data_IF_852946030333
#
_entry.id   IF_852946030333
#
_cell.length_a   1.000
_cell.length_b   1.000
_cell.length_c   1.000
_cell.angle_alpha   90.00
_cell.angle_beta   90.00
_cell.angle_gamma   90.00
#
_symmetry.space_group_name_H-M   'P 1'
#
loop_
_entity.id
_entity.type
_entity.pdbx_description
1 polymer ?
#
# COMPACT_ATOMS: atom_id res chain seq x y z
N UNK A 1 -31.80 -31.13 68.46
CA UNK A 1 -32.57 -29.85 67.53
C UNK A 1 -34.19 -30.17 67.46
N UNK A 2 -35.14 -29.35 67.94
CA UNK A 2 -36.39 -29.60 67.86
C UNK A 2 -36.74 -28.51 66.39
N UNK A 3 -37.00 -29.19 65.35
CA UNK A 3 -37.08 -28.69 63.94
C UNK A 3 -39.03 -27.73 64.15
N UNK A 4 -38.59 -26.50 64.72
CA UNK A 4 -40.15 -25.98 64.24
C UNK A 4 -40.46 -25.64 63.13
N UNK A 5 -40.11 -25.97 61.88
CA UNK A 5 -40.71 -25.80 60.68
C UNK A 5 -40.49 -27.19 60.01
N UNK A 6 -41.50 -27.73 59.06
CA UNK A 6 -40.50 -28.65 57.61
C UNK A 6 -39.72 -28.82 57.03
N UNK A 7 -39.26 -29.57 56.65
CA UNK A 7 -38.05 -29.65 55.70
C UNK A 7 -38.19 -29.13 54.44
N UNK A 8 -39.26 -28.94 54.09
CA UNK A 8 -40.06 -28.66 52.91
C UNK A 8 -40.37 -26.99 52.82
N UNK A 9 -40.48 -26.59 54.07
CA UNK A 9 -40.70 -25.29 54.37
C UNK A 9 -39.51 -24.36 54.73
N UNK A 10 -38.49 -25.29 55.16
CA UNK A 10 -36.74 -24.69 55.19
C UNK A 10 -36.39 -24.63 53.92
N UNK A 11 -36.44 -25.49 53.45
CA UNK A 11 -35.56 -25.29 51.49
C UNK A 11 -36.40 -24.27 50.87
N UNK A 12 -37.86 -24.19 51.29
CA UNK A 12 -38.45 -22.86 50.51
C UNK A 12 -37.81 -21.47 51.02
N UNK A 13 -37.71 -21.66 52.15
CA UNK A 13 -37.04 -20.19 52.87
C UNK A 13 -35.53 -20.36 52.39
N UNK A 14 -34.54 -21.25 52.34
CA UNK A 14 -33.67 -21.38 51.77
C UNK A 14 -33.20 -21.51 50.33
N UNK A 15 -34.35 -21.48 49.65
CA UNK A 15 -34.17 -20.86 47.93
C UNK A 15 -35.02 -19.49 47.87
N UNK A 16 -35.60 -19.04 48.65
CA UNK A 16 -36.15 -17.43 48.90
C UNK A 16 -34.67 -16.33 49.15
N UNK A 17 -34.02 -17.22 50.29
CA UNK A 17 -32.87 -16.51 50.37
C UNK A 17 -31.68 -16.59 49.29
N UNK A 18 -31.68 -17.93 49.25
CA UNK A 18 -29.98 -17.60 47.88
C UNK A 18 -30.76 -16.52 46.70
N UNK A 19 -32.20 -16.98 46.14
CA UNK A 19 -32.55 -16.32 45.59
C UNK A 19 -32.08 -14.65 45.94
N UNK A 20 -32.68 -13.87 46.72
CA UNK A 20 -32.49 -12.59 47.41
C UNK A 20 -31.17 -12.28 47.09
N UNK A 21 -30.12 -13.38 47.46
CA UNK A 21 -28.71 -12.98 47.74
C UNK A 21 -28.09 -13.00 46.09
N UNK A 22 -28.76 -13.47 45.04
CA UNK A 22 -28.49 -13.45 44.03
C UNK A 22 -28.75 -11.90 43.28
N UNK A 23 -29.71 -11.87 43.02
CA UNK A 23 -30.27 -10.54 43.05
C UNK A 23 -29.99 -9.41 43.84
N UNK A 24 -29.27 -9.44 44.66
CA UNK A 24 -28.17 -8.30 45.44
C UNK A 24 -26.89 -8.32 44.46
N UNK A 25 -26.57 -9.36 44.31
CA UNK A 25 -25.24 -9.76 43.47
C UNK A 25 -25.21 -9.10 42.32
N UNK A 26 -26.42 -9.33 41.76
CA UNK A 26 -26.38 -9.29 40.15
C UNK A 26 -26.53 -7.33 40.25
N UNK A 27 -27.42 -6.65 41.40
CA UNK A 27 -27.90 -5.06 41.13
C UNK A 27 -26.58 -4.45 41.36
N UNK A 28 -25.38 -5.39 42.37
CA UNK A 28 -24.13 -4.91 42.64
C UNK A 28 -23.20 -5.06 41.75
N UNK A 29 -23.36 -6.05 40.65
CA UNK A 29 -22.78 -6.06 39.33
C UNK A 29 -23.16 -4.49 38.68
N UNK A 30 -24.24 -4.73 38.36
CA UNK A 30 -25.51 -3.63 37.46
C UNK A 30 -24.46 -2.17 37.78
N UNK A 31 -25.24 -2.07 38.86
CA UNK A 31 -24.34 -0.88 39.59
C UNK A 31 -23.12 -0.56 39.30
N UNK A 32 -22.29 -1.49 39.24
CA UNK A 32 -20.67 -1.59 39.17
C UNK A 32 -20.50 -0.82 37.39
N UNK A 33 -20.97 -1.58 36.73
CA UNK A 33 -20.84 -1.43 35.16
C UNK A 33 -21.90 -0.16 35.04
N UNK A 34 -22.53 -0.03 35.66
CA UNK A 34 -22.93 1.63 34.96
C UNK A 34 -21.91 2.90 35.62
N UNK A 35 -21.67 2.46 36.75
CA UNK A 35 -20.33 3.93 37.08
C UNK A 35 -19.00 3.57 37.13
N UNK A 36 -18.14 2.34 36.37
CA UNK A 36 -16.98 1.91 36.15
C UNK A 36 -16.68 1.33 35.45
N UNK A 37 -17.72 1.22 34.13
CA UNK A 37 -18.09 0.89 32.93
C UNK A 37 -17.33 -1.21 33.34
N UNK A 38 -17.00 -1.60 33.87
CA UNK A 38 -17.08 -3.25 34.26
C UNK A 38 -17.34 -3.61 35.09
N UNK A 39 -17.89 -4.91 35.36
CA UNK A 39 -18.29 -5.76 35.88
C UNK A 39 -16.99 -6.17 36.45
N UNK A 40 -17.10 -6.49 38.44
CA UNK A 40 -15.95 -7.10 39.02
C UNK A 40 -15.68 -8.29 38.51
N UNK A 41 -14.65 -9.09 38.17
CA UNK A 41 -13.66 -9.97 37.78
C UNK A 41 -14.51 -10.20 36.53
N UNK A 42 -15.26 -9.80 35.40
CA UNK A 42 -15.96 -10.25 34.51
C UNK A 42 -14.96 -9.20 33.25
N UNK A 43 -14.33 -10.01 32.30
CA UNK A 43 -13.26 -10.10 31.14
C UNK A 43 -14.65 -9.13 29.85
N UNK A 44 -15.90 -9.66 29.99
CA UNK A 44 -16.61 -9.84 29.54
C UNK A 44 -17.90 -8.43 29.27
N UNK A 45 -18.11 -7.69 30.11
CA UNK A 45 -18.66 -6.42 30.90
C UNK A 45 -17.92 -5.73 30.94
N UNK A 46 -17.25 -5.12 30.00
CA UNK A 46 -16.58 -4.10 30.05
C UNK A 46 -16.81 -2.74 28.93
N UNK A 47 -17.45 -2.03 29.06
CA UNK A 47 -17.84 -0.27 28.45
C UNK A 47 -16.50 0.39 28.10
N UNK A 48 -15.70 0.11 28.57
CA UNK A 48 -14.16 0.40 28.40
C UNK A 48 -13.20 -0.12 27.09
N UNK A 49 -13.62 0.71 25.83
CA UNK A 49 -13.27 0.21 24.66
C UNK A 49 -11.75 0.65 24.67
N UNK A 50 -10.68 -0.19 24.70
CA UNK A 50 -9.20 -0.38 24.52
C UNK A 50 -8.45 -0.78 23.39
N UNK A 51 -7.32 0.37 22.74
CA UNK A 51 -6.67 -0.19 21.71
C UNK A 51 -6.26 -1.74 21.54
N UNK A 52 -6.50 -2.46 20.58
CA UNK A 52 -5.79 -3.71 20.32
C UNK A 52 -4.25 -3.86 19.97
N UNK A 53 -4.03 -2.62 19.08
CA UNK A 53 -3.00 -2.52 18.59
C UNK A 53 -2.34 -0.54 18.90
N UNK A 54 -0.72 -1.07 18.63
CA UNK A 54 -0.26 0.55 19.57
C UNK A 54 0.01 1.09 17.64
N UNK A 55 -0.36 2.35 17.62
CA UNK A 55 0.04 3.60 16.57
C UNK A 55 -0.37 4.90 16.54
N UNK A 56 -1.21 5.16 15.57
CA UNK A 56 -1.82 6.21 15.78
C UNK A 56 -3.19 6.41 15.62
N UNK A 57 -3.81 7.10 15.87
CA UNK A 57 -5.80 7.08 15.38
C UNK A 57 -5.87 7.89 14.59
N UNK A 58 -6.18 6.84 13.13
CA UNK A 58 -6.93 7.66 11.84
C UNK A 58 -7.81 8.57 11.91
N UNK A 59 -8.92 7.72 12.42
CA UNK A 59 -10.11 8.56 13.15
C UNK A 59 -11.18 7.91 13.83
N UNK A 60 -11.76 8.77 14.29
CA UNK A 60 -12.86 8.33 15.04
C UNK A 60 -14.85 8.67 14.27
N UNK A 61 -15.11 7.96 13.57
CA UNK A 61 -15.88 8.02 13.06
C UNK A 61 -17.59 8.41 14.11
N UNK A 62 -17.48 7.74 15.61
CA UNK A 62 -18.38 8.16 16.06
C UNK A 62 -18.52 9.13 17.43
N UNK A 63 -19.66 9.64 17.30
CA UNK A 63 -19.84 11.09 18.33
C UNK A 63 -20.29 10.32 19.72
N UNK A 64 -20.22 11.52 20.48
CA UNK A 64 -21.21 11.09 21.88
C UNK A 64 -22.69 11.20 21.38
N UNK A 65 -23.47 10.26 21.99
CA UNK A 65 -25.04 9.96 22.25
C UNK A 65 -25.09 9.25 20.74
N UNK A 66 -23.80 9.11 20.08
CA UNK A 66 -24.45 7.94 19.16
C UNK A 66 -24.79 6.45 19.30
N UNK A 67 -25.10 5.76 18.68
CA UNK A 67 -25.80 4.31 19.21
C UNK A 67 -24.52 3.46 18.41
N UNK A 68 -23.52 2.51 19.15
CA UNK A 68 -23.18 1.48 19.22
C UNK A 68 -23.68 0.06 18.88
N UNK A 69 -22.94 -0.56 17.87
CA UNK A 69 -23.73 -2.00 18.16
C UNK A 69 -22.62 -2.93 17.98
N UNK A 70 -22.88 -3.64 18.55
CA UNK A 70 -21.57 -4.72 19.17
C UNK A 70 -21.29 -5.52 17.32
N UNK A 71 -20.51 -6.34 17.64
CA UNK A 71 -20.28 -6.94 15.95
C UNK A 71 -20.19 -8.57 16.76
N UNK A 72 -21.36 -8.97 15.57
CA UNK A 72 -22.02 -10.20 15.63
C UNK A 72 -21.81 -11.47 14.65
N UNK A 73 -22.00 -12.63 14.34
CA UNK A 73 -22.18 -13.35 13.21
C UNK A 73 -22.59 -13.08 11.11
N UNK A 74 -23.76 -11.71 12.19
CA UNK A 74 -24.83 -11.16 11.31
C UNK A 74 -24.12 -10.15 10.54
N UNK A 75 -23.61 -9.09 12.05
CA UNK A 75 -23.40 -7.98 11.78
C UNK A 75 -22.00 -7.44 11.94
N UNK A 76 -20.94 -6.63 11.73
CA UNK A 76 -19.79 -6.36 11.11
C UNK A 76 -19.27 -5.62 12.62
N UNK A 77 -20.47 -5.10 13.50
CA UNK A 77 -20.40 -3.90 14.52
C UNK A 77 -20.47 -2.21 14.29
N UNK A 78 -20.36 -1.69 15.24
CA UNK A 78 -19.75 -0.48 14.76
C UNK A 78 -18.14 0.01 14.68
N UNK A 79 -17.81 0.73 13.87
CA UNK A 79 -16.10 1.37 14.09
C UNK A 79 -16.12 1.93 14.82
N UNK A 80 -15.28 1.99 16.12
CA UNK A 80 -14.97 3.16 17.04
C UNK A 80 -14.47 3.75 16.94
N UNK A 81 -13.10 3.44 16.47
CA UNK A 81 -11.24 4.03 15.96
C UNK A 81 -10.98 2.97 15.05
N UNK A 82 -10.20 3.95 13.80
CA UNK A 82 -9.02 3.26 13.38
C UNK A 82 -7.93 3.21 13.74
N UNK A 83 -6.75 2.52 14.05
CA UNK A 83 -5.20 2.88 14.12
C UNK A 83 -4.65 1.75 13.46
N UNK A 84 -3.29 2.97 13.01
CA UNK A 84 -2.73 2.01 12.32
C UNK A 84 -1.25 2.61 12.81
N UNK A 85 -0.28 1.84 12.45
CA UNK A 85 1.23 2.25 12.59
C UNK A 85 1.39 2.40 11.18
N UNK A 86 1.96 4.12 11.28
CA UNK A 86 1.95 4.97 10.51
C UNK A 86 3.67 4.61 9.32
N UNK A 87 4.52 3.90 10.74
CA UNK A 87 5.82 3.59 10.24
C UNK A 87 5.87 2.23 9.41
N UNK A 88 4.90 1.60 8.76
CA UNK A 88 4.65 0.34 8.27
C UNK A 88 3.51 1.21 6.97
N UNK A 89 4.11 1.60 6.16
CA UNK A 89 3.14 2.12 5.31
C UNK A 89 3.06 0.95 3.96
N UNK A 90 1.67 0.88 3.57
CA UNK A 90 2.17 0.12 2.26
C UNK A 90 1.54 0.99 0.77
N UNK A 91 2.38 1.23 -0.14
CA UNK A 91 1.32 1.24 -1.43
C UNK A 91 0.80 0.48 -2.02
N UNK A 92 -0.85 1.23 -2.11
CA UNK A 92 -1.62 0.24 -3.58
C UNK A 92 -1.85 0.66 -4.30
N UNK A 93 -1.41 0.03 -5.61
CA UNK A 93 -1.62 0.19 -6.77
C UNK A 93 -2.39 -0.34 -7.67
N UNK A 94 -2.91 0.19 -8.74
CA UNK A 94 -3.29 -0.97 -10.20
C UNK A 94 -2.70 -1.25 -11.40
N UNK A 95 -2.23 -2.08 -12.18
CA UNK A 95 -1.46 -1.93 -12.71
C UNK A 95 -1.91 -3.13 -14.03
N UNK A 96 -1.78 -2.50 -15.12
CA UNK A 96 -2.78 -2.70 -16.39
C UNK A 96 -2.15 -4.50 -17.31
N UNK A 97 -2.92 -5.26 -17.29
CA UNK A 97 -3.10 -6.46 -17.80
C UNK A 97 -1.21 -6.72 -18.58
N UNK A 98 -1.45 -5.78 -19.38
CA UNK A 98 -0.14 -5.73 -20.63
C UNK A 98 1.01 -5.59 -19.90
N UNK A 99 1.06 -5.01 -18.31
CA UNK A 99 2.46 -4.78 -17.83
C UNK A 99 2.42 -5.88 -16.72
N UNK A 100 1.53 -6.84 -16.01
CA UNK A 100 1.44 -6.89 -14.90
C UNK A 100 2.33 -8.16 -15.29
N UNK A 101 2.47 -8.97 -15.94
CA UNK A 101 3.72 -10.27 -16.75
C UNK A 101 4.79 -9.77 -16.27
N UNK A 102 5.24 -8.64 -16.70
CA UNK A 102 6.86 -7.96 -15.92
C UNK A 102 6.94 -7.90 -14.65
N UNK A 103 5.68 -7.62 -13.95
CA UNK A 103 6.17 -7.79 -12.52
C UNK A 103 6.80 -8.92 -11.78
N UNK A 104 7.46 -8.67 -10.95
CA UNK A 104 7.91 -9.99 -9.84
C UNK A 104 7.94 -9.56 -8.15
N UNK A 105 7.46 -10.04 -7.25
CA UNK A 105 7.79 -10.04 -5.81
C UNK A 105 9.05 -9.68 -5.52
N UNK A 106 9.52 -8.63 -4.80
CA UNK A 106 10.57 -8.36 -4.41
C UNK A 106 11.45 -6.76 -5.85
N UNK A 107 10.84 -7.01 -6.54
CA UNK A 107 11.31 -5.64 -7.37
C UNK A 107 10.86 -4.49 -6.54
N UNK A 108 12.29 -3.71 -6.31
CA UNK A 108 11.79 -2.11 -6.31
C UNK A 108 11.51 -1.12 -7.22
N UNK A 109 10.33 -0.62 -6.78
CA UNK A 109 9.60 0.74 -7.15
C UNK A 109 10.06 1.90 -6.35
N UNK A 110 9.92 2.94 -7.53
CA UNK A 110 10.22 4.23 -7.00
C UNK A 110 9.35 4.64 -6.77
N UNK A 111 8.78 5.10 -5.63
CA UNK A 111 6.83 5.72 -5.28
C UNK A 111 7.38 7.07 -5.17
N UNK A 112 6.67 8.33 -5.80
CA UNK A 112 6.46 9.81 -5.54
C UNK A 112 4.76 10.06 -5.03
N UNK A 113 4.72 10.92 -4.38
CA UNK A 113 3.76 10.81 -3.25
C UNK A 113 2.91 12.70 -3.83
N UNK A 114 1.92 12.69 -4.73
CA UNK A 114 1.73 14.03 -4.84
C UNK A 114 1.33 15.05 -3.97
N UNK A 115 0.91 14.95 -2.49
CA UNK A 115 1.43 15.73 -1.67
C UNK A 115 2.58 15.80 -1.27
N UNK A 116 3.70 15.46 -1.38
CA UNK A 116 5.13 15.71 -1.00
C UNK A 116 6.00 15.87 -2.51
N UNK A 117 5.99 17.32 -2.98
CA UNK A 117 6.76 17.26 -4.12
C UNK A 117 8.16 17.08 -4.01
N UNK A 118 8.55 16.64 -4.67
CA UNK A 118 10.39 16.44 -4.83
C UNK A 118 10.73 15.16 -4.48
N UNK A 119 10.03 14.34 -3.27
CA UNK A 119 10.65 13.26 -2.76
C UNK A 119 10.22 12.12 -3.32
N UNK A 120 11.13 11.18 -3.49
CA UNK A 120 10.98 9.89 -4.38
C UNK A 120 11.47 8.54 -3.05
N UNK A 121 10.53 7.89 -2.71
CA UNK A 121 10.11 6.80 -1.79
C UNK A 121 10.23 5.38 -2.62
N UNK A 122 11.49 4.86 -1.97
CA UNK A 122 11.75 3.40 -1.96
C UNK A 122 10.60 2.78 -1.89
N UNK A 123 10.01 1.55 -2.55
CA UNK A 123 9.07 0.85 -2.16
C UNK A 123 9.09 -0.97 -2.98
N UNK A 124 9.35 -1.76 -1.58
CA UNK A 124 9.38 -3.50 -2.53
C UNK A 124 8.28 -4.25 -2.55
N UNK A 125 8.00 -4.63 -3.92
CA UNK A 125 6.66 -5.21 -4.43
C UNK A 125 6.71 -6.45 -3.69
N UNK A 126 5.62 -6.76 -2.92
CA UNK A 126 5.03 -7.66 -1.79
C UNK A 126 4.14 -8.74 -2.75
N UNK A 127 3.48 -8.04 -3.30
CA UNK A 127 2.29 -8.55 -3.18
C UNK A 127 2.14 -8.28 -4.98
N UNK A 128 1.07 -9.05 -5.90
CA UNK A 128 0.51 -8.90 -6.88
C UNK A 128 -0.54 -9.84 -7.13
N UNK A 129 -1.58 -9.21 -7.72
CA UNK A 129 -3.10 -9.35 -7.06
C UNK A 129 -2.78 -10.90 -8.61
N UNK A 130 -3.08 -12.51 -8.05
CA UNK A 130 -3.55 -13.65 -9.19
C UNK A 130 -4.52 -13.38 -10.09
N UNK A 131 -5.54 -12.28 -9.92
CA UNK A 131 -6.86 -12.26 -10.62
C UNK A 131 -7.16 -10.62 -10.82
N UNK A 132 -7.24 -10.36 -12.07
CA UNK A 132 -7.11 -8.98 -12.61
C UNK A 132 -8.73 -9.13 -12.65
N UNK A 133 -8.95 -7.83 -12.12
CA UNK A 133 -11.01 -7.25 -12.08
C UNK A 133 -10.84 -5.80 -13.16
N UNK A 134 -12.47 -6.21 -13.99
CA UNK A 134 -12.45 -5.29 -14.86
C UNK A 134 -12.73 -3.83 -14.32
N UNK A 135 -11.78 -2.77 -14.29
CA UNK A 135 -12.40 -1.75 -14.30
C UNK A 135 -12.84 -0.90 -15.74
N UNK A 136 -13.87 0.07 -16.10
CA UNK A 136 -13.80 0.70 -16.50
C UNK A 136 -13.40 0.80 -18.02
N UNK A 137 -13.46 -0.58 -18.57
CA UNK A 137 -13.63 -1.57 -19.52
C UNK A 137 -11.88 -1.63 -19.81
N UNK A 138 -11.02 -1.65 -18.61
CA UNK A 138 -9.63 -2.39 -18.42
C UNK A 138 -9.40 -3.22 -17.53
N UNK A 139 -8.40 -4.32 -17.40
CA UNK A 139 -8.36 -5.57 -17.37
C UNK A 139 -7.18 -4.65 -15.68
N UNK A 140 -7.57 -4.44 -14.58
CA UNK A 140 -6.63 -4.07 -13.62
C UNK A 140 -5.80 -4.95 -13.12
N UNK A 141 -4.94 -5.19 -12.37
CA UNK A 141 -4.18 -6.13 -11.10
C UNK A 141 -3.50 -5.24 -9.94
N UNK A 142 -4.38 -5.48 -8.87
CA UNK A 142 -4.15 -4.92 -7.75
C UNK A 142 -2.79 -5.41 -7.04
N UNK A 143 -1.75 -4.40 -6.66
CA UNK A 143 -0.63 -4.37 -6.42
C UNK A 143 -0.12 -4.15 -4.85
N UNK A 144 0.74 -4.59 -3.82
CA UNK A 144 1.34 -3.86 -2.94
C UNK A 144 2.14 -3.77 -3.00
N UNK A 145 3.04 -2.92 -2.27
CA UNK A 145 4.45 -2.68 -2.08
C UNK A 145 4.80 -2.08 -0.57
N UNK A 146 5.66 -2.82 -0.21
CA UNK A 146 5.83 -2.37 1.58
C UNK A 146 6.97 -1.22 1.16
N UNK A 147 6.77 0.47 1.42
CA UNK A 147 7.26 1.46 1.37
C UNK A 147 8.31 1.77 2.51
N UNK A 148 9.45 1.85 1.99
CA UNK A 148 11.18 2.62 2.89
C UNK A 148 11.00 3.69 3.20
N UNK A 149 10.36 3.84 4.47
CA UNK A 149 9.70 5.59 5.43
C UNK A 149 11.32 5.59 6.03
N UNK A 150 11.98 6.81 5.83
CA UNK A 150 12.52 7.85 7.21
C UNK A 150 11.74 8.04 8.53
N UNK A 151 12.27 8.09 9.80
CA UNK A 151 11.71 8.81 10.90
C UNK A 151 11.03 10.42 10.45
N UNK A 152 11.56 10.83 9.26
CA UNK A 152 11.45 12.56 8.89
C UNK A 152 10.09 12.53 7.99
N UNK A 153 9.79 11.04 7.42
CA UNK A 153 8.92 11.33 6.49
C UNK A 153 7.51 11.50 7.07
N UNK A 154 6.96 12.36 6.90
CA UNK A 154 5.69 13.23 7.16
C UNK A 154 4.52 12.57 5.94
N UNK A 155 4.33 11.39 6.38
CA UNK A 155 3.52 10.60 4.99
C UNK A 155 2.35 10.41 5.51
N UNK A 156 1.07 11.20 5.11
CA UNK A 156 -0.42 10.07 5.53
C UNK A 156 -0.99 9.24 5.00
N UNK A 157 -1.76 8.47 5.74
CA UNK A 157 -2.25 7.27 5.01
C UNK A 157 -3.34 8.03 4.17
N UNK A 158 -3.83 7.14 3.19
CA UNK A 158 -4.26 8.08 2.22
C UNK A 158 -4.31 8.65 1.04
N UNK A 159 -2.77 9.25 0.83
CA UNK A 159 -2.15 10.67 0.03
C UNK A 159 -2.13 9.41 -1.61
N UNK A 160 -2.19 10.16 -2.55
CA UNK A 160 -2.30 9.37 -4.19
C UNK A 160 -0.97 9.62 -4.12
N UNK A 161 -0.46 8.76 -4.44
CA UNK A 161 1.18 8.48 -4.99
C UNK A 161 0.34 7.60 -6.68
N UNK A 162 2.22 7.33 -6.89
CA UNK A 162 2.40 6.86 -8.39
C UNK A 162 3.62 6.41 -8.05
N UNK A 163 4.03 5.25 -8.75
CA UNK A 163 4.93 4.27 -8.74
C UNK A 163 5.41 3.96 -10.11
N UNK A 164 6.96 4.14 -10.27
CA UNK A 164 7.49 3.62 -11.50
C UNK A 164 8.07 2.28 -11.22
N UNK A 165 8.17 2.23 -12.75
CA UNK A 165 9.34 0.45 -11.89
C UNK A 165 10.65 0.49 -13.03
N UNK A 166 11.46 0.68 -12.46
CA UNK A 166 12.92 0.69 -13.62
C UNK A 166 13.12 -0.90 -13.85
N UNK A 167 12.73 -1.08 -15.36
CA UNK A 167 12.85 -2.64 -15.62
C UNK A 167 14.33 -2.79 -15.56
N UNK A 168 15.03 -1.90 -15.95
CA UNK A 168 16.59 -2.04 -16.36
C UNK A 168 17.54 -0.34 -16.03
N UNK A 169 18.39 -0.32 -15.46
CA UNK A 169 19.41 0.97 -15.12
C UNK A 169 20.53 0.16 -15.52
N UNK A 170 21.33 1.33 -16.36
CA UNK A 170 22.44 1.06 -16.16
C UNK A 170 23.32 2.13 -16.73
N UNK A 171 24.15 2.57 -15.69
CA UNK A 171 25.17 3.64 -15.35
C UNK A 171 26.50 3.34 -15.96
N UNK A 172 27.18 4.97 -16.37
CA UNK A 172 27.85 5.34 -17.35
C UNK A 172 28.10 4.21 -18.46
N UNK A 173 27.18 4.30 -19.31
CA UNK A 173 26.75 3.79 -20.95
C UNK A 173 27.00 4.80 -21.84
N UNK A 174 27.35 4.67 -23.05
CA UNK A 174 27.87 5.28 -23.91
C UNK A 174 25.82 5.54 -24.88
N UNK A 175 25.44 6.53 -24.51
CA UNK A 175 24.00 7.02 -25.07
C UNK A 175 23.73 7.81 -26.49
N UNK A 176 23.39 8.01 -26.78
CA UNK A 176 23.04 8.69 -28.03
C UNK A 176 21.29 9.26 -28.10
N UNK A 177 20.83 10.30 -28.81
CA UNK A 177 19.21 10.62 -28.43
C UNK A 177 18.84 10.04 -29.36
N UNK A 178 17.87 8.75 -29.35
CA UNK A 178 17.06 8.03 -30.37
C UNK A 178 17.05 8.48 -31.50
N UNK A 179 16.04 9.69 -31.53
CA UNK A 179 16.00 10.60 -32.46
C UNK A 179 16.88 10.79 -33.35
N UNK A 180 18.09 10.25 -33.34
CA UNK A 180 19.38 10.24 -34.36
C UNK A 180 19.80 9.24 -34.98
N UNK A 181 19.11 7.82 -34.28
CA UNK A 181 19.15 6.68 -34.93
C UNK A 181 18.55 7.02 -36.35
N UNK A 182 18.78 6.11 -37.16
CA UNK A 182 17.97 6.01 -38.44
C UNK A 182 17.80 4.50 -38.34
N UNK A 183 17.28 3.77 -39.26
CA UNK A 183 16.82 2.06 -39.37
C UNK A 183 17.18 2.20 -41.05
N UNK A 184 17.98 1.30 -41.67
CA UNK A 184 17.47 0.47 -42.63
C UNK A 184 16.62 0.30 -43.41
N UNK A 185 15.89 0.50 -44.49
CA UNK A 185 14.45 0.34 -44.68
C UNK A 185 14.29 -1.67 -45.59
N UNK A 186 15.70 -2.04 -45.87
CA UNK A 186 15.93 -3.17 -45.62
C UNK A 186 15.90 -4.05 -45.09
N UNK A 187 17.46 -4.15 -44.28
CA UNK A 187 17.82 -4.68 -42.92
C UNK A 187 17.23 -4.76 -41.64
N UNK A 188 16.46 -3.47 -41.33
CA UNK A 188 15.96 -3.01 -40.37
C UNK A 188 17.45 -2.57 -39.49
N UNK A 189 18.59 -2.86 -39.53
CA UNK A 189 19.59 -2.38 -39.31
C UNK A 189 19.50 -1.13 -38.61
N UNK A 190 19.89 -0.83 -36.80
CA UNK A 190 20.41 0.69 -36.45
C UNK A 190 21.64 0.94 -37.25
N UNK A 191 21.36 2.24 -37.73
CA UNK A 191 22.39 3.24 -37.63
C UNK A 191 22.92 4.56 -37.87
N UNK A 192 23.84 5.28 -37.67
CA UNK A 192 23.87 6.70 -38.08
C UNK A 192 25.54 7.25 -38.99
N UNK A 193 25.03 8.40 -39.16
CA UNK A 193 26.11 9.01 -39.86
C UNK A 193 26.96 10.14 -39.22
N UNK A 194 28.59 9.82 -39.30
CA UNK A 194 29.09 10.67 -38.37
C UNK A 194 29.99 11.04 -39.25
N UNK A 195 30.80 12.84 -38.93
CA UNK A 195 31.83 13.56 -39.83
C UNK A 195 33.04 12.42 -39.30
N UNK A 196 33.27 12.60 -40.25
CA UNK A 196 34.88 11.58 -41.03
C UNK A 196 35.74 12.72 -40.90
N UNK A 197 35.85 13.66 -41.95
CA UNK A 197 36.40 14.79 -42.41
C UNK A 197 35.50 15.70 -43.03
N UNK A 198 36.52 16.91 -42.98
CA UNK A 198 35.61 18.27 -43.83
C UNK A 198 34.36 18.01 -44.65
N UNK A 199 33.17 17.71 -43.86
CA UNK A 199 31.94 17.79 -44.76
C UNK A 199 31.63 16.81 -45.29
N UNK A 200 32.05 15.44 -44.82
CA UNK A 200 31.97 13.78 -45.67
C UNK A 200 31.89 12.26 -44.38
N UNK A 201 30.17 12.75 -43.84
CA UNK A 201 29.58 11.41 -43.20
C UNK A 201 29.54 10.11 -43.61
N UNK A 202 30.03 9.51 -42.93
CA UNK A 202 30.22 7.90 -43.32
C UNK A 202 28.95 7.37 -42.29
N UNK A 203 28.20 6.77 -42.67
CA UNK A 203 27.09 5.71 -42.42
C UNK A 203 27.82 4.23 -41.22
N UNK A 204 27.93 4.34 -40.02
CA UNK A 204 28.05 3.40 -39.15
C UNK A 204 26.87 2.27 -38.56
N UNK A 205 26.92 1.01 -38.99
CA UNK A 205 26.00 -0.20 -38.16
C UNK A 205 25.98 0.64 -36.48
N UNK A 206 24.91 0.58 -36.19
CA UNK A 206 25.19 0.18 -35.01
C UNK A 206 24.68 -1.17 -34.08
N UNK A 207 24.99 -1.28 -33.10
CA UNK A 207 24.41 -2.08 -32.12
C UNK A 207 23.71 -1.84 -30.66
N UNK A 208 22.77 -1.54 -30.49
CA UNK A 208 21.72 -0.88 -29.96
C UNK A 208 21.43 -1.21 -28.68
N UNK A 209 21.20 -0.80 -26.96
CA UNK A 209 20.96 -1.44 -26.16
C UNK A 209 19.73 -1.30 -25.41
N UNK A 210 19.74 -0.74 -24.26
CA UNK A 210 18.03 -0.20 -23.71
C UNK A 210 18.31 0.87 -24.03
N UNK A 211 16.76 1.51 -24.12
CA UNK A 211 16.34 2.84 -24.78
C UNK A 211 15.22 3.52 -23.65
N UNK A 212 15.33 4.85 -22.75
CA UNK A 212 13.90 4.98 -21.89
C UNK A 212 13.63 5.77 -23.34
N UNK A 213 13.15 5.98 -24.65
CA UNK A 213 12.27 6.78 -25.35
C UNK A 213 12.82 7.97 -25.62
N UNK A 214 14.03 8.32 -25.17
CA UNK A 214 14.87 9.74 -25.40
C UNK A 214 15.67 9.42 -25.83
N UNK A 215 16.68 8.37 -24.84
CA UNK A 215 18.51 7.93 -25.05
C UNK A 215 18.47 6.73 -25.32
N UNK A 216 19.58 6.49 -26.41
CA UNK A 216 19.30 4.47 -26.57
C UNK A 216 21.18 4.62 -25.90
N UNK A 217 21.01 3.38 -25.57
CA UNK A 217 22.89 2.79 -25.28
C UNK A 217 23.10 2.48 -26.66
N UNK A 218 24.29 2.34 -26.79
CA UNK A 218 25.21 2.55 -28.05
C UNK A 218 26.04 1.18 -27.58
N UNK A 219 25.76 -0.09 -28.05
CA UNK A 219 27.08 -1.50 -27.71
C UNK A 219 27.95 -1.38 -28.24
N UNK A 220 27.89 -1.04 -29.63
CA UNK A 220 29.23 -1.17 -30.88
C UNK A 220 29.02 0.22 -31.88
N UNK A 221 29.94 0.54 -32.37
CA UNK A 221 29.74 0.94 -33.52
C UNK A 221 29.97 3.02 -33.28
N UNK A 222 29.88 3.39 -32.22
CA UNK A 222 30.12 4.89 -31.97
C UNK A 222 31.16 4.76 -30.56
N UNK A 223 32.31 5.58 -30.68
CA UNK A 223 33.45 6.02 -29.99
C UNK A 223 32.58 7.65 -29.05
N UNK A 224 33.33 7.89 -27.94
CA UNK A 224 32.95 8.98 -27.32
C UNK A 224 32.91 10.29 -27.48
N UNK A 225 34.07 10.75 -28.94
CA UNK A 225 33.98 12.11 -29.38
C UNK A 225 33.97 11.81 -30.97
N UNK A 226 32.81 10.35 -31.67
CA UNK A 226 32.63 10.79 -32.70
C UNK A 226 31.19 11.91 -32.66
N UNK A 227 31.37 12.99 -34.05
CA UNK A 227 30.59 13.93 -33.98
C UNK A 227 29.26 13.19 -34.83
N UNK A 228 27.90 13.03 -34.34
CA UNK A 228 26.80 12.41 -34.93
C UNK A 228 26.20 13.28 -35.77
N UNK A 229 25.68 13.36 -36.95
CA UNK A 229 24.49 14.37 -37.51
C UNK A 229 23.43 13.97 -37.24
N UNK A 230 23.10 15.29 -36.96
CA UNK A 230 21.42 15.83 -36.35
C UNK A 230 20.65 16.02 -37.51
N UNK A 231 19.59 14.91 -37.75
CA UNK A 231 18.57 14.79 -39.03
C UNK A 231 17.98 15.97 -38.32
N UNK A 232 17.15 16.89 -39.39
CA UNK A 232 15.90 17.57 -39.12
C UNK A 232 15.94 18.80 -38.39
N UNK A 233 17.52 19.54 -38.57
CA UNK A 233 17.67 20.85 -38.41
C UNK A 233 16.40 21.49 -39.50
N UNK A 234 15.41 22.16 -38.93
CA UNK A 234 14.42 23.16 -39.38
C UNK A 234 15.43 24.23 -40.17
N UNK A 235 15.83 24.60 -41.42
CA UNK A 235 16.44 25.37 -41.57
C UNK A 235 15.86 26.93 -41.56
N UNK A 236 16.23 28.12 -40.33
CA UNK A 236 15.55 29.26 -40.04
C UNK A 236 15.78 29.87 -41.30
#
# INVERSE_FOLDING_TARGET
>A
ERGVISNQEFNNFQLRYDRAKQDVENAGNDYQIIKVGSAKGSLSANTNIRATVTGTILEIPVKEGDQVIESNNFNAGTTIAAIADLNKMNFEGKVDEAEVGKLKEGTVLEVTIAALEGNTYKATLNFVAPKGKEEQGAVLFKIKAAMQLNDESNVRAGYSANAELILSKKDDVLAIKESLVQYDRKSEKPYVEILKEENTFERIDLKLGISDGIDVEVLEGLGKNDLVKVWNKASK
#
